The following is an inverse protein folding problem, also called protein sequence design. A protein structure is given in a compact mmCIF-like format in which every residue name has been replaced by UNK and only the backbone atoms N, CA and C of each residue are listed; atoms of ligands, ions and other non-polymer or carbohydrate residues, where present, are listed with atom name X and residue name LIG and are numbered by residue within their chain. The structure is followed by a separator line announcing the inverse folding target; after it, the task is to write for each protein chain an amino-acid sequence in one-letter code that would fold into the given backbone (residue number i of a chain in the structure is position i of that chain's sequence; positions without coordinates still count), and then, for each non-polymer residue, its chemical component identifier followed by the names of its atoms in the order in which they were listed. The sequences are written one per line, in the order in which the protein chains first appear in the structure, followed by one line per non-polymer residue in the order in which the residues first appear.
data_IF_938077397702
#
_entry.id   IF_938077397702
#
_cell.length_a   1.000
_cell.length_b   1.000
_cell.length_c   1.000
_cell.angle_alpha   90.00
_cell.angle_beta   90.00
_cell.angle_gamma   90.00
#
_symmetry.space_group_name_H-M   'P 1'
#
loop_
_entity.id
_entity.type
_entity.pdbx_description
1 polymer ?
#
# COMPACT_ATOMS: atom_id res chain seq x y z
N UNK A 1 -20.74 -22.87 -29.16
CA UNK A 1 -18.80 -23.74 -28.99
C UNK A 1 -18.59 -22.20 -28.23
N UNK A 2 -18.62 -22.62 -26.63
CA UNK A 2 -18.01 -21.71 -25.83
C UNK A 2 -16.74 -21.05 -26.10
N UNK A 3 -16.89 -19.42 -25.90
CA UNK A 3 -15.43 -18.75 -26.08
C UNK A 3 -15.33 -18.60 -24.34
N UNK A 4 -13.73 -19.44 -24.45
CA UNK A 4 -13.13 -19.14 -23.06
C UNK A 4 -12.03 -18.88 -22.97
N UNK A 5 -10.92 -18.13 -23.31
CA UNK A 5 -11.07 -17.59 -21.61
C UNK A 5 -10.05 -16.24 -21.70
N UNK A 6 -10.52 -15.02 -21.30
CA UNK A 6 -9.31 -13.79 -21.11
C UNK A 6 -7.41 -14.52 -20.73
N UNK A 7 -6.43 -14.36 -21.04
CA UNK A 7 -5.16 -14.43 -20.88
C UNK A 7 -5.12 -14.52 -19.13
N UNK A 8 -4.96 -14.62 -18.68
CA UNK A 8 -4.22 -14.46 -17.23
C UNK A 8 -3.27 -14.11 -17.27
N UNK A 9 -2.69 -12.93 -16.82
CA UNK A 9 -1.06 -12.79 -16.71
C UNK A 9 -0.67 -13.56 -15.66
N UNK A 10 0.55 -14.92 -15.66
CA UNK A 10 0.97 -15.35 -14.67
C UNK A 10 2.41 -14.50 -14.13
N UNK A 11 2.03 -13.42 -12.91
CA UNK A 11 3.44 -13.09 -12.58
C UNK A 11 3.67 -13.24 -11.36
N UNK A 12 4.46 -14.59 -11.88
CA UNK A 12 5.87 -15.52 -11.14
C UNK A 12 6.54 -15.84 -12.41
N UNK A 13 8.06 -15.95 -11.82
CA UNK A 13 8.96 -16.68 -12.73
C UNK A 13 8.65 -18.22 -12.78
N UNK A 14 8.87 -18.59 -14.34
CA UNK A 14 8.43 -19.86 -14.87
C UNK A 14 9.76 -20.64 -14.29
N UNK A 15 9.68 -22.09 -14.18
CA UNK A 15 10.73 -22.72 -14.06
C UNK A 15 11.40 -22.66 -15.84
N UNK A 16 12.85 -22.29 -15.72
CA UNK A 16 13.69 -21.70 -16.92
C UNK A 16 13.70 -20.47 -16.86
N UNK A 17 12.93 -19.90 -17.09
CA UNK A 17 12.88 -18.12 -17.36
C UNK A 17 14.69 -17.19 -17.42
N UNK A 18 14.37 -16.84 -18.68
CA UNK A 18 16.29 -16.39 -18.68
C UNK A 18 16.15 -15.13 -17.73
N UNK A 19 17.75 -14.83 -17.39
CA UNK A 19 17.67 -13.72 -16.69
C UNK A 19 17.32 -12.42 -17.00
N UNK A 20 17.46 -12.07 -18.62
CA UNK A 20 16.95 -11.03 -19.33
C UNK A 20 15.53 -10.74 -18.78
N UNK A 21 14.60 -12.18 -18.75
CA UNK A 21 12.92 -11.70 -18.62
C UNK A 21 12.94 -11.85 -17.34
N UNK A 22 13.59 -12.04 -16.41
CA UNK A 22 13.23 -12.33 -15.20
C UNK A 22 12.52 -10.94 -14.35
N UNK A 23 11.48 -11.23 -13.75
CA UNK A 23 10.80 -9.52 -13.08
C UNK A 23 10.37 -8.90 -14.23
N UNK A 24 10.26 -8.90 -15.62
CA UNK A 24 10.16 -8.33 -16.54
C UNK A 24 8.34 -8.40 -17.13
N UNK A 25 7.47 -8.34 -15.92
CA UNK A 25 6.72 -8.06 -16.63
C UNK A 25 5.80 -7.37 -16.61
N UNK A 26 4.63 -7.26 -18.24
CA UNK A 26 3.99 -6.05 -18.13
C UNK A 26 2.94 -4.91 -16.97
N UNK A 27 2.87 -3.79 -17.44
CA UNK A 27 2.64 -2.96 -16.09
C UNK A 27 0.94 -3.67 -16.11
N UNK A 28 0.44 -3.68 -14.97
CA UNK A 28 -0.98 -4.12 -14.88
C UNK A 28 -1.63 -2.48 -14.91
N UNK A 29 -2.86 -2.08 -14.91
CA UNK A 29 -3.65 -1.27 -15.30
C UNK A 29 -4.22 -1.23 -13.97
N UNK A 30 -4.10 0.20 -12.91
CA UNK A 30 -4.38 0.38 -11.36
C UNK A 30 -5.76 -0.28 -11.32
N UNK A 31 -6.41 -0.42 -12.31
CA UNK A 31 -8.14 -0.70 -12.14
C UNK A 31 -8.04 -2.16 -12.42
N UNK A 32 -7.24 -2.87 -12.33
CA UNK A 32 -7.10 -4.65 -12.36
C UNK A 32 -6.31 -5.10 -11.00
N UNK A 33 -5.88 -4.14 -10.49
CA UNK A 33 -4.75 -4.58 -9.32
C UNK A 33 -5.65 -4.75 -7.80
N UNK A 34 -6.72 -5.49 -7.63
CA UNK A 34 -7.86 -5.37 -6.91
C UNK A 34 -7.49 -6.75 -5.83
N UNK A 35 -6.87 -7.76 -6.98
CA UNK A 35 -6.52 -8.90 -6.30
C UNK A 35 -5.38 -9.10 -5.18
N UNK A 36 -5.64 -9.78 -3.89
CA UNK A 36 -4.36 -10.11 -3.05
C UNK A 36 -3.45 -10.99 -3.80
N UNK A 37 -4.35 -12.08 -4.93
CA UNK A 37 -3.20 -12.88 -6.03
C UNK A 37 -2.54 -11.78 -7.60
N UNK A 38 -3.04 -10.96 -7.82
CA UNK A 38 -2.15 -9.85 -8.44
C UNK A 38 -0.70 -9.45 -7.86
N UNK A 39 -0.46 -9.96 -7.19
CA UNK A 39 1.05 -9.98 -6.60
C UNK A 39 2.13 -10.58 -7.25
N UNK A 40 2.75 -9.06 -8.16
CA UNK A 40 3.85 -9.50 -8.82
C UNK A 40 5.01 -10.17 -7.50
N UNK A 41 5.52 -11.36 -8.12
CA UNK A 41 6.62 -11.80 -7.44
C UNK A 41 8.02 -10.79 -7.63
N UNK A 42 8.50 -10.04 -6.51
CA UNK A 42 9.15 -8.95 -6.98
C UNK A 42 9.87 -9.46 -5.20
N UNK A 43 11.17 -8.93 -5.53
CA UNK A 43 12.02 -8.41 -4.48
C UNK A 43 11.87 -6.94 -3.63
N UNK A 44 11.46 -6.95 -2.48
CA UNK A 44 11.23 -5.62 -1.70
C UNK A 44 11.83 -4.91 -1.94
N UNK A 45 12.43 -4.50 -2.32
CA UNK A 45 12.94 -2.82 -3.12
C UNK A 45 12.26 -2.92 -4.47
N UNK A 46 12.16 -3.67 -5.21
CA UNK A 46 11.36 -3.53 -6.29
C UNK A 46 9.62 -3.25 -6.27
N UNK A 47 9.13 -4.07 -4.66
CA UNK A 47 8.04 -4.11 -4.52
C UNK A 47 8.02 -2.27 -3.78
N UNK A 48 8.70 -2.25 -3.30
CA UNK A 48 8.29 -0.51 -2.51
C UNK A 48 8.88 0.54 -3.90
N UNK A 49 9.37 0.31 -4.67
CA UNK A 49 9.83 1.48 -5.91
C UNK A 49 8.72 1.34 -6.39
N UNK A 50 7.69 0.03 -7.11
CA UNK A 50 6.48 0.46 -8.00
C UNK A 50 5.16 0.38 -7.33
N UNK A 51 5.43 0.10 -5.60
CA UNK A 51 4.27 0.39 -5.08
C UNK A 51 4.31 1.94 -4.88
N UNK A 52 5.31 2.52 -5.00
CA UNK A 52 5.33 4.41 -4.84
C UNK A 52 4.99 4.82 -6.05
N UNK A 53 5.44 4.23 -7.12
CA UNK A 53 5.24 5.02 -8.51
C UNK A 53 3.90 4.63 -8.88
N UNK A 54 3.62 3.43 -8.63
CA UNK A 54 2.05 3.10 -8.80
C UNK A 54 0.92 4.47 -8.08
N UNK A 55 1.31 4.49 -6.79
CA UNK A 55 0.67 5.48 -5.86
C UNK A 55 0.57 7.25 -6.76
N UNK A 56 1.63 7.36 -6.88
CA UNK A 56 2.03 8.57 -7.97
C UNK A 56 1.15 8.71 -9.32
N UNK A 57 1.17 7.89 -9.74
CA UNK A 57 0.21 7.77 -11.22
C UNK A 57 -0.87 7.90 -11.09
N UNK A 58 -1.29 7.25 -9.59
CA UNK A 58 -2.74 7.20 -9.56
C UNK A 58 -3.08 8.58 -9.10
N UNK A 59 -2.68 9.16 -7.87
CA UNK A 59 -3.11 10.38 -7.49
C UNK A 59 -2.88 11.16 -8.42
N UNK A 60 -2.46 11.41 -9.42
CA UNK A 60 -1.82 12.30 -10.84
C UNK A 60 -2.43 11.81 -11.95
N UNK A 61 -3.72 10.93 -12.12
CA UNK A 61 -4.41 10.82 -13.26
C UNK A 61 -5.58 11.76 -13.26
N UNK A 62 -5.64 11.90 -14.12
CA UNK A 62 -6.85 12.91 -14.74
C UNK A 62 -7.91 11.82 -15.06
N UNK A 63 -7.90 10.83 -15.09
CA UNK A 63 -9.06 9.63 -15.28
C UNK A 63 -9.76 9.68 -14.20
N UNK A 64 -8.84 9.59 -12.95
CA UNK A 64 -9.81 9.32 -11.58
C UNK A 64 -9.52 10.93 -11.15
N UNK A 65 -8.92 11.59 -10.94
CA UNK A 65 -8.68 12.42 -10.66
C UNK A 65 -8.66 14.13 -11.10
N UNK A 66 -9.95 13.98 -11.57
CA UNK A 66 -9.74 15.40 -13.00
C UNK A 66 -9.93 16.80 -12.33
N UNK A 67 -10.35 17.17 -11.22
CA UNK A 67 -10.18 18.27 -10.35
C UNK A 67 -9.58 17.95 -9.00
N UNK A 68 -8.80 18.82 -7.94
CA UNK A 68 -8.37 18.25 -6.85
C UNK A 68 -9.32 19.06 -5.91
N UNK A 69 -10.56 19.86 -6.30
CA UNK A 69 -11.24 20.28 -5.47
C UNK A 69 -12.28 19.72 -5.32
N UNK A 70 -13.02 18.81 -5.97
CA UNK A 70 -14.08 17.93 -6.14
C UNK A 70 -13.49 16.11 -6.44
N UNK A 71 -13.41 15.21 -5.71
CA UNK A 71 -13.13 14.17 -5.64
C UNK A 71 -14.46 13.12 -5.60
N UNK A 72 -14.52 12.34 -6.67
CA UNK A 72 -15.67 10.87 -7.14
C UNK A 72 -15.65 9.78 -6.34
N UNK A 73 -16.83 9.52 -5.52
CA UNK A 73 -16.80 8.55 -4.59
C UNK A 73 -15.99 7.19 -4.56
N UNK A 74 -16.20 6.21 -6.09
CA UNK A 74 -15.64 5.84 -6.96
C UNK A 74 -14.19 6.01 -7.38
N UNK A 75 -13.23 6.75 -6.91
CA UNK A 75 -11.87 7.20 -6.66
C UNK A 75 -11.61 7.07 -5.47
N UNK A 76 -12.63 7.72 -4.38
CA UNK A 76 -12.07 7.34 -2.75
C UNK A 76 -12.23 6.21 -2.17
N UNK A 77 -12.81 5.24 -2.90
CA UNK A 77 -12.84 3.44 -3.17
C UNK A 77 -11.55 2.93 -3.07
N UNK A 78 -11.02 3.76 -4.07
CA UNK A 78 -9.42 3.10 -4.72
C UNK A 78 -8.29 3.41 -3.78
N UNK A 79 -8.25 4.18 -2.95
CA UNK A 79 -7.52 5.06 -1.95
C UNK A 79 -6.85 3.81 -0.83
N UNK A 80 -8.05 2.89 -0.34
CA UNK A 80 -7.73 1.81 0.27
C UNK A 80 -6.75 0.92 -0.06
N UNK A 81 -6.65 0.71 -1.52
CA UNK A 81 -5.82 -0.53 -1.94
C UNK A 81 -4.51 0.20 -1.91
N UNK A 82 -3.79 1.52 -2.24
CA UNK A 82 -2.93 2.31 -1.92
C UNK A 82 -2.67 2.35 -0.45
N UNK A 83 -3.35 2.44 0.34
CA UNK A 83 -3.22 2.98 1.66
C UNK A 83 -2.53 1.30 2.16
N UNK A 84 -3.39 0.30 1.94
CA UNK A 84 -2.60 -0.87 2.64
C UNK A 84 -1.78 -1.83 1.71
N UNK A 85 -1.30 -1.67 0.68
CA UNK A 85 0.00 -1.53 0.18
C UNK A 85 1.52 -0.64 0.69
N UNK A 86 1.30 0.77 1.08
CA UNK A 86 2.05 1.24 1.38
C UNK A 86 2.30 1.20 3.06
N UNK A 87 0.98 0.75 3.54
CA UNK A 87 1.36 0.40 5.20
C UNK A 87 1.96 -1.14 5.00
N UNK A 88 2.40 -1.79 4.04
CA UNK A 88 3.03 -3.02 3.98
C UNK A 88 4.69 -2.71 3.78
N UNK A 89 4.75 -1.79 3.00
CA UNK A 89 6.72 -1.27 3.04
C UNK A 89 6.73 -0.70 4.57
N UNK A 90 5.66 0.09 5.34
CA UNK A 90 6.02 0.35 6.58
C UNK A 90 5.98 -0.99 7.52
N UNK A 91 5.59 -1.96 7.50
CA UNK A 91 5.63 -3.33 7.83
C UNK A 91 6.92 -3.89 8.10
N UNK A 92 7.21 -3.61 6.22
CA UNK A 92 8.72 -4.43 5.87
C UNK A 92 9.73 -3.66 6.94
N UNK A 93 9.81 -2.65 6.88
CA UNK A 93 10.55 -1.53 7.50
C UNK A 93 10.90 -1.69 8.56
N UNK A 94 9.85 -2.09 9.75
CA UNK A 94 9.72 -2.29 11.00
C UNK A 94 9.97 -3.47 10.92
N UNK A 95 9.61 -4.56 11.05
CA UNK A 95 10.20 -6.07 11.23
C UNK A 95 11.33 -6.40 10.73
N UNK A 96 12.12 -6.21 9.77
CA UNK A 96 13.39 -6.37 8.88
C UNK A 96 14.06 -5.55 9.24
N UNK A 97 14.08 -4.16 9.38
CA UNK A 97 14.98 -2.68 9.68
C UNK A 97 14.85 -2.13 10.61
N UNK A 98 14.11 -2.27 11.65
CA UNK A 98 13.85 -1.70 13.05
C UNK A 98 14.69 -0.82 13.01
N UNK A 99 15.99 -0.96 13.47
CA UNK A 99 16.65 -0.03 13.44
C UNK A 99 16.78 1.57 13.26
N UNK A 100 16.80 1.69 11.58
CA UNK A 100 16.93 2.24 10.34
C UNK A 100 14.97 3.04 11.00
N UNK A 101 14.40 1.90 11.34
CA UNK A 101 12.91 2.55 11.23
C UNK A 101 12.63 3.27 12.40
N UNK A 102 13.85 3.11 13.71
CA UNK A 102 12.70 4.21 15.11
C UNK A 102 14.07 4.94 14.73
N UNK A 103 15.25 5.42 14.10
CA UNK A 103 15.67 6.79 14.36
C UNK A 103 14.72 7.46 13.41
N UNK A 104 14.20 7.05 12.42
CA UNK A 104 13.31 7.89 11.40
C UNK A 104 11.84 8.13 12.09
N UNK A 105 11.60 7.21 12.78
CA UNK A 105 10.47 7.30 13.58
C UNK A 105 10.20 8.26 14.51
N UNK A 106 11.05 8.10 15.53
CA UNK A 106 11.18 9.23 16.73
C UNK A 106 11.79 10.48 16.07
N UNK A 107 12.08 10.89 14.64
CA UNK A 107 12.08 12.18 13.91
C UNK A 107 11.31 12.65 13.81
N UNK A 108 10.47 11.70 13.25
CA UNK A 108 9.33 12.24 11.92
C UNK A 108 8.08 11.78 12.13
N UNK A 109 7.73 10.89 13.34
CA UNK A 109 6.71 9.74 13.32
C UNK A 109 5.45 10.18 12.16
N UNK A 110 6.39 9.30 10.66
CA UNK A 110 5.46 9.63 9.54
C UNK A 110 5.05 8.25 9.67
N UNK A 111 5.19 6.68 10.44
CA UNK A 111 4.37 5.59 10.50
C UNK A 111 3.28 5.68 11.20
N UNK A 112 3.14 6.50 12.52
CA UNK A 112 2.32 7.27 13.42
C UNK A 112 1.31 8.06 12.57
N UNK A 113 1.66 9.30 11.41
CA UNK A 113 0.61 10.22 11.18
C UNK A 113 -0.03 9.49 10.11
N UNK A 114 0.54 8.40 9.57
CA UNK A 114 -0.15 7.72 8.06
C UNK A 114 -0.95 6.44 9.12
N UNK A 115 -0.88 6.04 9.80
CA UNK A 115 -1.83 5.14 10.58
C UNK A 115 -2.84 5.39 11.05
N UNK A 116 -2.88 7.04 12.10
CA UNK A 116 -3.56 8.07 12.40
C UNK A 116 -4.80 8.32 11.31
N UNK A 117 -3.97 9.12 9.68
CA UNK A 117 -4.84 9.01 8.78
C UNK A 117 -5.62 8.11 8.45
N UNK A 118 -4.83 6.81 8.32
CA UNK A 118 -6.11 5.44 7.73
C UNK A 118 -7.13 5.72 8.53
N UNK A 119 -6.80 5.14 9.57
CA UNK A 119 -8.08 5.06 10.60
C UNK A 119 -9.16 6.48 10.16
N UNK A 120 -8.45 7.44 10.53
CA UNK A 120 -9.79 8.84 10.58
C UNK A 120 -10.63 8.53 9.64
N UNK A 121 -10.18 7.98 8.44
CA UNK A 121 -10.91 8.27 7.28
C UNK A 121 -11.58 6.65 6.71
N UNK A 122 -10.95 5.99 7.51
CA UNK A 122 -11.42 3.56 7.58
C UNK A 122 -11.27 3.39 5.95
N UNK A 123 -9.53 4.13 5.75
CA UNK A 123 -9.28 3.50 4.35
C UNK A 123 -8.67 1.74 4.80
N UNK A 124 -8.29 1.37 5.91
CA UNK A 124 -8.18 0.02 6.07
C UNK A 124 -8.71 -0.51 8.12
N UNK A 125 -9.05 -1.44 7.96
CA UNK A 125 -9.10 -2.21 9.32
C UNK A 125 -7.93 -2.16 10.53
N UNK A 126 -8.63 -2.35 11.60
CA UNK A 126 -7.41 -2.37 13.00
C UNK A 126 -7.05 -3.72 12.51
N UNK A 127 -7.47 -4.58 12.23
CA UNK A 127 -7.06 -6.09 11.98
C UNK A 127 -5.99 -6.04 10.64
N UNK A 128 -5.99 -5.39 9.87
CA UNK A 128 -4.40 -5.01 9.01
C UNK A 128 -3.80 -4.45 9.57
N UNK A 129 -3.83 -3.68 10.81
CA UNK A 129 -2.62 -2.78 11.12
C UNK A 129 -2.07 -3.56 12.40
N UNK A 130 -0.56 -4.50 11.96
CA UNK A 130 0.48 -4.86 12.59
C UNK A 130 1.25 -4.17 13.54
N UNK A 131 1.57 -3.00 13.16
CA UNK A 131 2.20 -2.51 14.18
C UNK A 131 2.14 -1.49 15.09
N UNK A 132 2.51 -1.47 16.15
CA UNK A 132 1.86 -1.36 17.40
C UNK A 132 2.10 0.27 17.67
N UNK A 133 1.70 0.96 16.93
CA UNK A 133 2.01 3.13 17.36
C UNK A 133 0.83 3.33 18.07
N UNK A 134 -0.09 2.45 17.89
CA UNK A 134 -1.24 3.60 18.00
C UNK A 134 -1.90 3.39 19.83
N UNK A 135 -1.15 2.54 20.44
CA UNK A 135 -1.32 1.57 21.87
C UNK A 135 -0.90 3.37 23.06
N UNK A 136 0.19 4.04 22.00
CA UNK A 136 1.03 4.86 23.54
C UNK A 136 -0.06 5.99 23.18
N UNK A 137 -1.06 6.20 22.43
CA UNK A 137 -1.93 7.78 22.32
C UNK A 137 -3.39 7.27 23.26
N UNK A 138 -3.74 6.31 23.31
CA UNK A 138 -5.21 5.72 23.94
C UNK A 138 -4.52 5.97 25.83
N UNK A 139 -3.51 5.80 25.78
CA UNK A 139 -2.46 5.65 27.45
C UNK A 139 -2.38 6.93 27.95
N UNK A 140 -2.33 8.42 26.81
CA UNK A 140 -1.90 9.39 27.48
C UNK A 140 -3.05 10.69 27.00
N UNK A 141 -4.54 9.74 26.20
CA UNK A 141 -5.94 10.73 26.52
C UNK A 141 -6.48 10.33 27.50
N UNK A 142 -6.22 9.08 28.05
CA UNK A 142 -7.36 8.79 29.21
C UNK A 142 -6.60 9.61 30.92
N UNK A 143 -5.57 10.05 30.84
CA UNK A 143 -5.05 10.93 31.76
C UNK A 143 -5.64 12.47 31.81
N UNK A 144 -6.34 13.35 31.17
CA UNK A 144 -6.60 14.12 31.30
C UNK A 144 -8.15 14.40 31.48
N UNK A 145 -9.00 13.96 31.96
CA UNK A 145 -10.65 14.24 32.33
C UNK A 145 -10.89 13.21 33.48
N UNK A 146 -9.96 13.93 34.39
CA UNK A 146 -10.90 14.45 35.96
C UNK A 146 -9.88 15.55 36.70
N UNK A 147 -10.38 16.94 36.29
CA UNK A 147 -10.13 17.66 37.13
C UNK A 147 -11.18 18.98 36.76
#
# INVERSE_FOLDING_TARGET
MVMAEGTAVLRHNRPGTKAQDLYNWPDESFDEMDGTLAVQQCPAIDYTRHTLDGAACFLNSSKYFPSRVSIKESSVAKLGSVCRRIYRIFSHAYFYHWQIFDDYENEIFLCHQFTKFVMKYNLMSKDNLIIPILEEVQNSVSGESEA
#
